data_IF_577637255468
#
_entry.id   IF_577637255468
#
_cell.length_a   1.000
_cell.length_b   1.000
_cell.length_c   1.000
_cell.angle_alpha   90.00
_cell.angle_beta   90.00
_cell.angle_gamma   90.00
#
_symmetry.space_group_name_H-M   'P 1'
#
loop_
_entity.id
_entity.type
_entity.pdbx_description
1 polymer ?
#
# COMPACT_ATOMS: atom_id res chain seq x y z
N UNK A 1 -44.13 -6.86 -27.67
CA UNK A 1 -43.75 -6.89 -26.32
C UNK A 1 -42.62 -7.74 -25.82
N UNK A 2 -41.63 -7.57 -26.15
CA UNK A 2 -40.57 -8.00 -25.25
C UNK A 2 -39.27 -7.41 -25.42
N UNK A 3 -38.70 -6.54 -24.67
CA UNK A 3 -37.41 -5.81 -24.90
C UNK A 3 -36.70 -6.54 -24.06
N UNK A 4 -35.79 -7.35 -24.50
CA UNK A 4 -34.31 -7.36 -23.98
C UNK A 4 -33.16 -6.66 -24.30
N UNK A 5 -33.12 -5.89 -22.94
CA UNK A 5 -32.04 -4.77 -22.37
C UNK A 5 -30.72 -5.80 -22.36
N UNK A 6 -29.99 -5.40 -23.70
CA UNK A 6 -28.48 -6.00 -23.33
C UNK A 6 -27.55 -5.03 -22.62
N UNK A 7 -26.88 -5.61 -21.53
CA UNK A 7 -25.85 -4.96 -20.76
C UNK A 7 -24.70 -4.42 -21.49
N UNK A 8 -23.89 -3.59 -21.36
CA UNK A 8 -22.97 -3.11 -22.09
C UNK A 8 -21.84 -4.11 -21.81
N UNK A 9 -20.84 -4.43 -22.87
CA UNK A 9 -20.29 -5.18 -23.17
C UNK A 9 -18.31 -4.34 -22.52
N UNK A 10 -18.01 -5.15 -21.63
CA UNK A 10 -16.72 -4.34 -21.08
C UNK A 10 -15.89 -4.17 -22.01
N UNK A 11 -15.84 -2.63 -21.71
CA UNK A 11 -14.43 -2.16 -22.54
C UNK A 11 -13.24 -2.82 -22.48
N UNK A 12 -12.53 -3.20 -23.57
CA UNK A 12 -11.48 -3.92 -24.03
C UNK A 12 -10.84 -2.53 -24.04
N UNK A 13 -9.63 -2.54 -23.06
CA UNK A 13 -8.42 -1.38 -23.21
C UNK A 13 -7.28 -1.85 -24.10
N UNK A 14 -7.57 -1.55 -25.86
CA UNK A 14 -6.58 -2.32 -26.70
C UNK A 14 -5.37 -1.85 -26.32
N UNK A 15 -4.53 -2.38 -25.46
CA UNK A 15 -2.81 -2.13 -25.54
C UNK A 15 -2.39 -1.41 -27.30
N UNK A 16 -2.33 -0.24 -26.83
CA UNK A 16 -1.42 0.95 -27.51
C UNK A 16 -0.20 0.51 -27.47
N UNK A 17 0.70 -0.38 -28.32
CA UNK A 17 2.27 -0.49 -28.06
C UNK A 17 2.76 0.82 -27.39
N UNK A 18 3.04 1.20 -26.58
CA UNK A 18 4.20 2.24 -26.36
C UNK A 18 5.36 1.81 -27.30
N UNK A 19 5.72 2.21 -28.37
CA UNK A 19 6.86 2.63 -29.11
C UNK A 19 7.89 2.44 -28.53
N UNK A 20 8.57 1.64 -28.75
CA UNK A 20 10.33 1.44 -27.95
C UNK A 20 10.85 2.60 -27.73
N UNK A 21 10.99 3.59 -28.89
CA UNK A 21 11.24 5.40 -28.64
C UNK A 21 10.88 5.62 -27.40
N UNK A 22 10.17 5.17 -26.76
CA UNK A 22 9.05 6.24 -25.85
C UNK A 22 9.95 5.73 -24.37
N UNK A 23 10.13 4.55 -23.91
CA UNK A 23 11.21 3.92 -23.21
C UNK A 23 13.05 4.40 -22.92
N UNK A 24 12.90 4.74 -24.75
CA UNK A 24 14.51 6.04 -24.55
C UNK A 24 14.27 7.11 -24.45
N UNK A 25 12.96 7.89 -24.08
CA UNK A 25 12.94 9.08 -24.11
C UNK A 25 12.62 9.39 -22.50
N UNK A 26 12.75 8.53 -21.21
CA UNK A 26 12.23 8.89 -19.89
C UNK A 26 13.32 9.67 -19.46
N UNK A 27 12.46 11.31 -19.39
CA UNK A 27 14.06 12.04 -18.65
C UNK A 27 14.40 11.73 -17.55
N UNK A 28 16.02 11.94 -17.20
CA UNK A 28 16.48 11.93 -16.42
C UNK A 28 17.64 12.55 -16.01
N UNK A 29 17.56 13.29 -14.46
CA UNK A 29 18.21 14.30 -13.77
C UNK A 29 18.32 13.85 -12.30
N UNK A 30 19.22 14.07 -11.94
CA UNK A 30 19.48 14.50 -10.24
C UNK A 30 18.04 15.52 -9.37
N UNK A 31 17.94 14.46 -8.30
CA UNK A 31 17.39 14.99 -7.74
C UNK A 31 17.84 17.09 -7.30
N UNK A 32 17.13 18.14 -6.71
CA UNK A 32 17.56 19.60 -6.71
C UNK A 32 17.76 19.41 -5.53
N UNK A 33 18.36 20.66 -4.55
CA UNK A 33 18.44 20.94 -3.33
C UNK A 33 16.96 21.38 -2.58
N UNK A 34 16.27 21.86 -3.50
CA UNK A 34 14.70 22.49 -2.93
C UNK A 34 13.94 21.73 -3.04
N UNK A 35 14.15 20.62 -3.78
CA UNK A 35 13.18 19.28 -4.03
C UNK A 35 13.67 18.28 -3.16
N UNK A 36 14.50 17.88 -2.90
CA UNK A 36 15.48 17.27 -1.83
C UNK A 36 14.63 17.91 0.08
N UNK A 37 14.87 19.12 0.50
CA UNK A 37 14.26 20.21 1.22
C UNK A 37 12.78 19.68 1.17
N UNK A 38 12.04 20.20 0.49
CA UNK A 38 10.66 19.85 0.34
C UNK A 38 10.22 18.48 0.96
N UNK A 39 11.02 17.45 0.41
CA UNK A 39 10.26 15.58 0.55
C UNK A 39 11.16 15.70 1.83
N UNK A 40 12.05 15.88 2.63
CA UNK A 40 12.98 15.73 4.26
C UNK A 40 11.64 16.44 4.94
N UNK A 41 11.15 17.73 4.41
CA UNK A 41 10.32 19.15 5.31
C UNK A 41 8.93 18.04 5.87
N UNK A 42 8.61 17.58 4.58
CA UNK A 42 7.15 16.65 4.45
C UNK A 42 6.99 15.19 4.62
N UNK A 43 8.13 14.57 5.44
CA UNK A 43 8.51 13.43 5.56
C UNK A 43 8.95 13.33 7.43
N UNK A 44 9.32 14.54 7.40
CA UNK A 44 10.01 14.61 9.08
C UNK A 44 9.89 15.82 9.74
N UNK A 45 9.12 17.16 9.11
CA UNK A 45 8.96 18.30 9.90
C UNK A 45 9.74 19.02 9.58
N UNK A 46 10.94 18.38 9.25
CA UNK A 46 12.26 19.55 9.11
C UNK A 46 13.44 18.60 7.98
N UNK A 47 14.53 19.40 7.96
CA UNK A 47 15.55 18.94 6.82
C UNK A 47 16.87 18.11 7.53
N UNK A 48 16.90 18.25 8.87
CA UNK A 48 18.03 17.44 9.43
C UNK A 48 17.35 16.12 9.93
N UNK A 49 16.40 15.81 9.86
CA UNK A 49 16.05 13.94 10.70
C UNK A 49 16.16 13.31 9.03
N UNK A 50 16.63 12.28 9.57
CA UNK A 50 16.40 11.07 8.30
C UNK A 50 15.50 9.73 8.31
N UNK A 51 15.80 8.62 7.77
CA UNK A 51 15.30 7.70 7.84
C UNK A 51 16.21 6.99 9.11
N UNK A 52 15.69 6.30 9.38
CA UNK A 52 15.88 5.19 10.99
C UNK A 52 16.80 4.24 10.17
N UNK A 53 17.90 3.34 10.85
CA UNK A 53 18.87 1.69 10.22
C UNK A 53 17.31 0.81 10.12
N UNK A 54 16.39 1.05 10.65
CA UNK A 54 15.16 0.39 9.79
C UNK A 54 14.66 0.49 8.70
N UNK A 55 14.53 1.08 8.17
CA UNK A 55 13.86 1.92 7.07
C UNK A 55 15.20 1.57 6.21
N UNK A 56 16.43 2.12 6.38
CA UNK A 56 18.07 1.70 5.31
C UNK A 56 18.09 0.35 5.26
N UNK A 57 18.06 -0.47 5.86
CA UNK A 57 18.23 -2.07 5.73
C UNK A 57 16.73 -2.92 4.88
N UNK A 58 15.63 -2.16 4.80
CA UNK A 58 14.91 -2.68 4.12
C UNK A 58 14.19 -2.75 2.81
N UNK A 59 14.46 -3.54 2.04
CA UNK A 59 14.07 -3.91 0.87
C UNK A 59 12.47 -4.43 0.88
N UNK A 60 11.82 -5.26 -0.70
CA UNK A 60 11.21 -5.89 -0.74
C UNK A 60 11.52 -7.14 -0.92
N UNK A 61 12.16 -7.78 0.16
CA UNK A 61 12.96 -9.03 0.27
C UNK A 61 11.83 -10.15 0.32
N UNK A 62 11.60 -10.74 -0.73
CA UNK A 62 10.61 -12.23 -0.30
C UNK A 62 10.89 -13.05 0.62
N UNK A 63 10.77 -13.76 1.78
CA UNK A 63 10.60 -15.17 2.10
C UNK A 63 10.92 -16.54 1.15
N UNK A 64 10.99 -17.74 1.74
CA UNK A 64 11.05 -18.70 1.25
C UNK A 64 9.41 -19.05 1.50
N UNK A 65 9.01 -19.21 2.87
CA UNK A 65 7.57 -19.83 3.17
C UNK A 65 6.82 -18.73 3.60
N UNK A 66 5.49 -18.54 3.67
CA UNK A 66 5.36 -18.47 2.27
C UNK A 66 5.79 -17.79 1.04
N UNK A 67 6.00 -17.91 0.07
CA UNK A 67 7.22 -17.60 -0.79
C UNK A 67 6.46 -16.20 -1.52
N UNK A 68 5.02 -15.25 -1.18
CA UNK A 68 4.96 -14.59 -1.57
C UNK A 68 5.14 -13.37 -0.59
N UNK A 69 5.53 -13.50 0.59
CA UNK A 69 5.22 -12.86 1.82
C UNK A 69 6.76 -11.82 1.52
N UNK A 70 7.15 -10.61 1.78
CA UNK A 70 8.54 -10.02 2.50
C UNK A 70 8.81 -10.14 3.55
N UNK A 71 9.56 -10.21 4.23
CA UNK A 71 10.17 -9.91 5.18
C UNK A 71 10.23 -8.72 5.93
N UNK A 72 9.58 -8.26 6.92
CA UNK A 72 9.82 -7.39 7.70
C UNK A 72 10.76 -7.51 9.00
N UNK A 73 12.44 -7.07 9.04
CA UNK A 73 13.28 -7.11 9.55
C UNK A 73 13.21 -6.04 11.15
N UNK A 74 12.52 -4.93 11.03
CA UNK A 74 12.49 -4.16 12.05
C UNK A 74 10.96 -3.14 12.03
N UNK A 75 10.81 -3.00 13.36
CA UNK A 75 9.24 -1.55 13.49
C UNK A 75 9.85 -0.36 12.66
N UNK A 76 8.67 0.13 11.76
CA UNK A 76 8.92 1.25 11.08
C UNK A 76 8.09 0.85 9.72
N UNK A 77 8.83 0.25 8.59
CA UNK A 77 8.66 0.60 7.17
C UNK A 77 7.11 -0.62 7.15
N UNK A 78 6.93 -0.98 8.01
CA UNK A 78 5.76 -2.07 7.90
C UNK A 78 4.57 -1.65 7.18
N UNK A 79 4.10 -0.47 7.31
CA UNK A 79 2.77 0.11 6.84
C UNK A 79 3.16 0.11 5.03
N UNK A 80 4.12 0.28 4.70
CA UNK A 80 4.42 0.67 3.27
C UNK A 80 4.54 -1.13 2.96
N UNK A 81 5.52 -1.68 3.27
CA UNK A 81 5.49 -3.12 3.16
C UNK A 81 4.40 -3.97 3.17
N UNK A 82 3.29 -3.37 4.02
CA UNK A 82 2.07 -4.48 3.95
C UNK A 82 1.14 -4.03 2.79
N UNK A 83 1.30 -2.60 2.47
CA UNK A 83 0.40 -2.07 1.20
C UNK A 83 1.15 -2.38 0.04
N UNK A 84 2.15 -2.67 -0.02
CA UNK A 84 2.74 -2.98 -1.47
C UNK A 84 2.59 -4.46 -1.45
N UNK A 85 2.78 -5.36 -0.26
CA UNK A 85 2.30 -6.55 -0.19
C UNK A 85 0.99 -6.76 -0.71
N UNK A 86 0.15 -6.34 -0.30
CA UNK A 86 -1.43 -6.73 -0.48
C UNK A 86 -1.78 -6.45 -1.92
N UNK A 87 -0.93 -5.10 -2.98
CA UNK A 87 -0.70 -5.11 -4.30
C UNK A 87 -0.09 -6.54 -4.70
N UNK A 88 0.81 -6.80 -4.56
CA UNK A 88 1.43 -7.79 -4.58
C UNK A 88 0.45 -9.49 -4.62
N UNK A 89 0.01 -9.82 -3.58
CA UNK A 89 -1.65 -10.76 -3.87
C UNK A 89 -2.59 -10.12 -4.06
N UNK A 90 -2.81 -8.96 -4.78
CA UNK A 90 -3.55 -8.93 -6.17
C UNK A 90 -3.38 -9.23 -7.19
N UNK A 91 -2.00 -8.42 -7.47
CA UNK A 91 -1.32 -9.56 -8.92
C UNK A 91 -1.08 -10.43 -9.35
N UNK A 92 -1.11 -11.30 -8.15
CA UNK A 92 -0.68 -12.68 -8.07
C UNK A 92 -2.06 -13.38 -8.10
N UNK A 93 -3.23 -13.01 -7.46
CA UNK A 93 -4.41 -13.28 -6.96
C UNK A 93 -5.54 -13.14 -8.93
N UNK A 94 -5.61 -11.74 -8.90
CA UNK A 94 -6.66 -11.35 -9.71
C UNK A 94 -6.11 -10.44 -10.49
N UNK A 95 -4.62 -10.22 -10.80
CA UNK A 95 -4.09 -9.65 -11.93
C UNK A 95 -3.97 -9.49 -13.28
N UNK A 96 -3.46 -9.78 -13.96
CA UNK A 96 -3.80 -9.82 -15.79
C UNK A 96 -3.06 -11.08 -16.29
N UNK A 97 -1.90 -11.86 -15.17
CA UNK A 97 -1.06 -12.84 -15.04
C UNK A 97 -1.02 -13.67 -14.35
N UNK A 98 -2.95 -13.77 -13.58
CA UNK A 98 -2.90 -14.22 -12.06
C UNK A 98 -2.70 -16.01 -12.41
N UNK A 99 -2.01 -16.19 -11.16
CA UNK A 99 -1.63 -17.89 -10.74
C UNK A 99 -3.69 -18.08 -10.47
N UNK A 100 -3.40 -19.32 -11.20
CA UNK A 100 -4.43 -20.64 -11.16
C UNK A 100 -5.11 -20.41 -9.54
N UNK A 101 -6.05 -20.30 -8.84
CA UNK A 101 -6.54 -20.34 -8.27
C UNK A 101 -6.44 -21.63 -7.31
N UNK A 102 -7.13 -22.91 -8.00
CA UNK A 102 -7.15 -23.97 -7.77
C UNK A 102 -5.64 -24.97 -7.41
N UNK A 103 -4.51 -23.90 -7.82
CA UNK A 103 -3.41 -24.73 -7.44
C UNK A 103 -2.36 -24.20 -6.56
N UNK A 104 -2.86 -22.77 -6.05
CA UNK A 104 -2.91 -21.70 -4.62
C UNK A 104 -1.63 -20.99 -5.16
N UNK A 105 -1.26 -20.19 -3.89
CA UNK A 105 -0.39 -19.85 -3.69
C UNK A 105 0.88 -20.06 -3.02
N UNK A 106 0.77 -21.44 -2.38
CA UNK A 106 2.08 -21.76 -2.54
C UNK A 106 3.01 -22.71 -3.02
N UNK A 107 2.60 -22.59 -4.02
CA UNK A 107 3.36 -23.39 -5.40
C UNK A 107 3.72 -22.20 -6.21
N UNK A 108 4.06 -20.82 -5.86
CA UNK A 108 4.30 -19.76 -6.50
C UNK A 108 5.74 -20.02 -6.76
N UNK A 109 6.22 -19.70 -8.57
CA UNK A 109 7.59 -19.86 -9.40
C UNK A 109 7.93 -18.44 -8.78
N UNK A 110 9.79 -18.39 -8.82
CA UNK A 110 10.31 -17.23 -8.45
C UNK A 110 9.84 -16.16 -9.28
N UNK A 111 10.18 -16.49 -10.40
CA UNK A 111 9.67 -15.59 -11.29
C UNK A 111 7.95 -14.57 -11.38
N UNK A 112 7.14 -15.60 -11.30
CA UNK A 112 6.13 -15.14 -10.79
C UNK A 112 6.08 -13.70 -9.48
N UNK A 113 6.00 -14.23 -8.32
CA UNK A 113 6.10 -12.90 -7.57
C UNK A 113 7.17 -12.09 -8.13
N UNK A 114 8.20 -11.94 -8.63
CA UNK A 114 9.18 -10.66 -9.07
C UNK A 114 8.36 -10.12 -10.03
N UNK A 115 7.54 -10.25 -10.95
CA UNK A 115 6.60 -9.63 -11.66
C UNK A 115 5.29 -9.25 -11.71
N UNK A 116 5.13 -9.95 -10.21
CA UNK A 116 3.78 -9.32 -9.41
C UNK A 116 4.34 -8.25 -8.69
N UNK A 117 5.23 -8.18 -8.45
CA UNK A 117 6.03 -6.88 -6.87
C UNK A 117 6.27 -5.95 -8.32
N UNK A 118 7.07 -6.24 -9.55
CA UNK A 118 6.83 -5.64 -10.49
C UNK A 118 5.70 -4.33 -11.06
N UNK A 119 4.78 -5.20 -11.22
CA UNK A 119 3.14 -4.73 -11.54
C UNK A 119 2.61 -3.91 -10.31
N UNK A 120 2.53 -4.48 -8.99
CA UNK A 120 2.66 -3.89 -8.12
C UNK A 120 3.00 -2.15 -7.75
N UNK A 121 4.09 -2.42 -7.90
CA UNK A 121 4.93 -0.79 -7.79
C UNK A 121 4.76 -0.42 -9.30
N UNK A 122 4.68 -0.56 -10.20
CA UNK A 122 3.88 0.13 -11.53
C UNK A 122 2.60 0.41 -11.13
N UNK A 123 1.62 -0.12 -10.91
CA UNK A 123 0.43 0.32 -10.76
C UNK A 123 -0.13 1.20 -9.44
N UNK A 124 1.15 0.92 -8.66
CA UNK A 124 0.52 2.17 -6.96
C UNK A 124 1.21 3.69 -7.85
N UNK A 125 2.71 3.75 -8.66
CA UNK A 125 3.11 4.87 -8.70
C UNK A 125 2.59 5.62 -9.90
N UNK A 126 1.41 4.86 -10.65
CA UNK A 126 0.74 5.27 -12.09
C UNK A 126 -0.69 5.39 -11.44
N UNK A 127 -1.07 4.76 -10.24
CA UNK A 127 -2.28 5.66 -9.75
C UNK A 127 -2.00 6.87 -9.14
N UNK A 128 -0.92 7.17 -8.46
CA UNK A 128 -0.47 8.65 -7.02
C UNK A 128 -0.26 9.12 -8.64
N UNK A 129 -0.04 9.51 -9.38
CA UNK A 129 0.10 10.27 -10.53
C UNK A 129 -0.87 10.14 -11.79
N UNK A 130 -2.01 9.39 -11.00
CA UNK A 130 -3.48 9.82 -11.34
C UNK A 130 -3.84 9.44 -12.87
N UNK A 131 -3.16 8.48 -12.72
CA UNK A 131 -2.82 7.73 -14.54
C UNK A 131 -2.22 8.64 -15.42
N UNK A 132 -1.86 9.29 -15.17
CA UNK A 132 -0.83 9.77 -16.50
C UNK A 132 0.53 9.89 -16.39
N UNK A 133 1.04 10.05 -15.55
CA UNK A 133 2.73 9.85 -15.05
C UNK A 133 3.00 8.93 -14.18
N UNK A 134 4.06 9.00 -13.84
CA UNK A 134 4.87 8.39 -12.98
C UNK A 134 6.58 8.99 -12.68
N UNK A 135 7.42 8.96 -11.47
CA UNK A 135 8.72 9.36 -11.51
C UNK A 135 9.14 8.48 -10.22
N UNK A 136 10.29 7.73 -10.83
CA UNK A 136 10.96 6.75 -10.48
C UNK A 136 12.29 7.44 -9.82
N UNK A 137 12.30 7.55 -8.86
CA UNK A 137 13.83 7.44 -7.62
C UNK A 137 14.59 6.39 -7.16
N UNK A 138 15.51 6.50 -7.66
CA UNK A 138 16.61 5.33 -7.34
C UNK A 138 18.28 6.11 -7.17
N UNK A 139 18.64 5.38 -6.56
CA UNK A 139 20.09 5.88 -6.26
C UNK A 139 21.13 5.39 -7.58
N UNK A 140 21.64 6.33 -7.49
CA UNK A 140 22.99 6.63 -8.35
C UNK A 140 24.61 7.28 -8.01
N UNK A 141 25.14 6.43 -7.63
CA UNK A 141 26.60 7.18 -7.45
C UNK A 141 27.14 7.94 -8.30
N UNK A 142 27.51 9.43 -7.84
CA UNK A 142 28.09 10.74 -8.74
C UNK A 142 27.12 11.49 -8.40
N UNK A 143 26.34 11.96 -8.32
CA UNK A 143 25.31 12.87 -7.80
C UNK A 143 25.51 12.97 -5.88
N UNK A 144 26.46 14.28 -6.16
CA UNK A 144 26.43 14.70 -4.23
C UNK A 144 26.00 16.44 -4.31
N UNK A 145 24.91 15.99 -3.20
CA UNK A 145 24.39 17.01 -2.79
C UNK A 145 25.72 18.24 -2.17
N UNK A 146 26.51 17.46 -1.23
CA UNK A 146 27.46 17.54 -0.36
C UNK A 146 28.05 18.84 -0.35
N UNK A 147 27.36 19.75 -2.01
CA UNK A 147 28.65 21.17 -1.47
C UNK A 147 28.25 21.86 0.04
N UNK A 148 29.14 22.99 0.00
CA UNK A 148 29.18 23.53 1.52
C UNK A 148 28.03 24.29 1.55
N UNK A 149 27.20 25.00 0.81
CA UNK A 149 26.17 25.49 1.10
C UNK A 149 24.60 24.39 1.31
N UNK A 150 24.51 23.58 0.83
CA UNK A 150 23.59 22.65 0.84
C UNK A 150 23.71 21.64 2.12
N UNK A 151 25.29 21.08 2.46
CA UNK A 151 25.19 21.05 4.12
C UNK A 151 24.94 21.67 5.16
N UNK A 152 24.61 22.91 4.69
CA UNK A 152 23.91 24.21 5.99
C UNK A 152 22.00 23.81 6.09
N UNK A 153 21.69 23.07 5.30
CA UNK A 153 20.43 23.39 5.19
C UNK A 153 19.76 21.78 5.14
N UNK A 154 20.13 21.02 4.82
CA UNK A 154 19.90 19.57 4.43
C UNK A 154 21.21 18.19 5.28
N UNK A 155 20.68 17.56 5.82
CA UNK A 155 21.54 16.43 6.35
C UNK A 155 21.98 15.60 5.46
N UNK A 156 22.93 14.76 5.20
CA UNK A 156 23.55 14.15 4.06
C UNK A 156 23.24 12.63 5.06
N UNK A 157 22.24 12.24 4.19
CA UNK A 157 21.90 10.51 4.87
C UNK A 157 22.28 9.10 4.18
N UNK A 158 23.33 9.59 2.94
CA UNK A 158 23.59 8.51 1.78
C UNK A 158 22.60 7.89 0.94
N UNK A 159 21.11 8.72 1.09
CA UNK A 159 20.52 7.88 0.35
C UNK A 159 19.75 9.16 -0.59
N UNK A 160 19.52 10.58 0.01
CA UNK A 160 18.88 11.88 -0.71
C UNK A 160 19.55 12.16 -1.52
N UNK A 161 20.88 12.26 -1.27
CA UNK A 161 21.79 13.39 -2.10
C UNK A 161 22.62 12.54 -3.43
N UNK A 162 21.84 10.99 -3.16
CA UNK A 162 22.15 10.23 -4.61
C UNK A 162 21.04 10.00 -5.69
N UNK A 163 19.98 10.66 -5.06
CA UNK A 163 18.53 10.31 -6.02
C UNK A 163 18.61 10.92 -7.35
N UNK A 164 18.76 9.70 -8.45
CA UNK A 164 18.42 10.06 -9.26
C UNK A 164 16.74 9.36 -9.86
N UNK A 165 16.63 11.35 -10.55
CA UNK A 165 14.64 11.13 -10.72
C UNK A 165 14.71 10.58 -12.70
N UNK A 166 13.67 9.30 -12.38
CA UNK A 166 13.52 8.93 -14.02
C UNK A 166 12.13 9.32 -14.39
N UNK A 167 11.74 10.05 -15.27
CA UNK A 167 10.53 10.13 -15.67
C UNK A 167 9.69 9.37 -16.39
N UNK A 168 7.99 9.32 -16.27
CA UNK A 168 7.30 8.30 -16.78
C UNK A 168 6.17 9.10 -17.52
N UNK A 169 5.34 9.25 -18.66
CA UNK A 169 4.16 9.43 -19.30
C UNK A 169 3.34 8.27 -19.98
N UNK A 170 3.91 6.98 -19.53
CA UNK A 170 3.32 5.81 -19.93
C UNK A 170 3.55 4.50 -19.14
N UNK A 171 2.55 4.17 -18.55
CA UNK A 171 2.11 2.66 -17.70
C UNK A 171 3.02 1.40 -18.16
N UNK A 172 3.15 1.36 -19.59
CA UNK A 172 3.88 -0.30 -20.33
C UNK A 172 5.40 0.17 -19.77
N UNK A 173 5.72 1.29 -20.14
CA UNK A 173 7.20 2.23 -19.95
C UNK A 173 7.82 1.91 -18.28
N UNK A 174 6.47 2.20 -17.54
CA UNK A 174 7.10 1.99 -16.14
C UNK A 174 7.26 0.71 -15.43
N UNK A 175 6.10 -0.36 -16.18
CA UNK A 175 6.39 -1.84 -15.65
C UNK A 175 7.75 -2.19 -16.44
N UNK A 176 7.65 -1.76 -17.78
CA UNK A 176 9.00 -2.19 -18.58
C UNK A 176 10.55 -1.73 -17.42
N UNK A 177 10.29 -1.17 -16.77
CA UNK A 177 11.31 -0.47 -16.12
C UNK A 177 11.58 -1.71 -14.55
N UNK A 178 10.80 -1.47 -14.10
CA UNK A 178 10.46 -2.50 -12.89
C UNK A 178 10.99 -3.72 -13.31
N UNK A 179 9.95 -4.62 -14.09
CA UNK A 179 10.83 -5.54 -14.57
C UNK A 179 12.01 -5.86 -14.98
N UNK A 180 12.85 -4.83 -15.34
CA UNK A 180 14.18 -4.93 -16.00
C UNK A 180 15.18 -4.53 -13.98
N UNK A 181 14.51 -3.73 -13.13
CA UNK A 181 15.15 -3.41 -12.20
C UNK A 181 14.83 -4.20 -10.82
N UNK A 182 14.39 -5.83 -11.32
CA UNK A 182 14.00 -6.54 -10.05
C UNK A 182 15.38 -6.52 -8.89
N UNK A 183 16.93 -7.05 -9.21
CA UNK A 183 17.59 -7.02 -8.05
C UNK A 183 17.80 -5.84 -7.21
N UNK A 184 17.74 -4.61 -7.69
CA UNK A 184 17.93 -3.56 -7.02
C UNK A 184 16.90 -2.89 -5.85
N UNK A 185 15.59 -3.52 -6.31
CA UNK A 185 13.92 -3.14 -5.69
C UNK A 185 14.27 -4.29 -4.83
N UNK A 186 14.50 -5.76 -5.07
CA UNK A 186 14.91 -6.46 -3.62
C UNK A 186 15.92 -5.97 -2.68
N UNK A 187 16.79 -5.25 -3.13
CA UNK A 187 17.67 -5.37 -2.47
C UNK A 187 17.42 -4.55 -1.31
N UNK A 188 18.07 -5.44 -0.12
CA UNK A 188 18.08 -5.28 1.19
C UNK A 188 19.01 -4.13 1.65
N UNK A 189 20.05 -3.62 0.89
CA UNK A 189 21.29 -3.27 1.65
C UNK A 189 21.13 -1.41 1.01
N UNK A 190 20.29 -1.41 0.16
CA UNK A 190 20.19 0.26 -0.69
C UNK A 190 19.24 0.66 0.03
N UNK A 191 18.13 0.43 0.58
CA UNK A 191 16.79 1.43 1.18
C UNK A 191 15.83 1.55 -0.04
N UNK A 192 15.44 0.35 -0.51
CA UNK A 192 14.73 0.53 -1.91
C UNK A 192 13.43 0.76 -1.58
N UNK A 193 13.01 0.20 -0.16
CA UNK A 193 11.59 0.94 0.39
C UNK A 193 11.43 2.61 0.64
N UNK A 194 12.83 2.73 0.99
CA UNK A 194 12.98 4.14 0.82
C UNK A 194 12.97 5.08 -0.41
N UNK A 195 13.54 4.63 -1.56
CA UNK A 195 13.75 5.12 -2.87
C UNK A 195 12.05 4.97 -3.68
N UNK A 196 11.47 3.95 -3.04
CA UNK A 196 9.83 3.63 -3.94
C UNK A 196 8.49 4.46 -2.54
N UNK A 197 9.08 5.06 -1.98
CA UNK A 197 8.69 6.12 -1.12
C UNK A 197 8.45 7.47 -1.69
N UNK A 198 9.68 7.90 -2.15
CA UNK A 198 10.31 9.01 -2.65
C UNK A 198 9.78 9.10 -3.86
N UNK A 199 9.46 7.71 -4.57
CA UNK A 199 9.01 7.29 -6.04
C UNK A 199 7.67 8.11 -5.68
N UNK A 200 7.07 7.49 -4.73
CA UNK A 200 5.79 7.94 -4.89
C UNK A 200 5.02 8.71 -4.30
N UNK A 201 6.17 9.63 -3.31
CA UNK A 201 5.74 11.20 -3.29
C UNK A 201 5.96 12.05 -4.24
N UNK A 202 7.04 11.82 -4.90
CA UNK A 202 7.41 12.57 -6.05
C UNK A 202 6.26 12.60 -7.24
N UNK A 203 5.92 11.19 -7.14
CA UNK A 203 4.76 10.97 -8.15
C UNK A 203 3.62 11.40 -8.26
N UNK A 204 3.17 11.69 -6.95
CA UNK A 204 2.06 12.72 -6.50
C UNK A 204 1.86 14.08 -6.35
N UNK A 205 3.67 14.69 -6.11
CA UNK A 205 3.86 15.98 -6.01
C UNK A 205 3.76 16.29 -4.41
N UNK A 206 4.72 17.18 -3.76
CA UNK A 206 4.72 17.03 -2.55
C UNK A 206 3.55 18.47 -2.22
N UNK A 207 3.38 19.48 -3.12
CA UNK A 207 2.47 20.54 -2.93
C UNK A 207 0.98 19.64 -2.63
N UNK A 208 0.55 18.68 -3.73
CA UNK A 208 -0.47 17.85 -3.90
C UNK A 208 -0.86 17.14 -2.75
N UNK A 209 0.54 16.61 -1.77
CA UNK A 209 0.31 15.91 -0.96
C UNK A 209 -0.19 16.77 0.40
N UNK A 210 0.49 17.88 0.36
CA UNK A 210 -0.01 18.89 1.45
C UNK A 210 -1.61 19.81 1.60
N UNK A 211 -1.92 19.10 0.18
CA UNK A 211 -2.93 19.75 -0.52
C UNK A 211 -3.97 18.78 -0.04
N UNK A 212 -3.91 17.38 0.54
CA UNK A 212 -4.50 16.04 0.73
C UNK A 212 -4.88 15.74 2.40
N UNK A 213 -3.43 16.41 3.02
CA UNK A 213 -3.43 16.23 4.40
C UNK A 213 -4.53 17.43 5.05
N UNK A 214 -5.09 16.87 6.23
CA UNK A 214 -5.98 17.42 7.00
C UNK A 214 -5.06 19.17 7.36
N UNK A 215 -4.10 18.22 8.19
CA UNK A 215 -2.51 19.58 8.73
C UNK A 215 -1.71 19.44 7.70
N UNK A 216 -1.71 20.60 6.47
CA UNK A 216 -0.45 20.77 5.79
C UNK A 216 0.64 20.42 6.56
N UNK A 217 1.04 21.02 7.42
CA UNK A 217 2.51 21.74 8.44
C UNK A 217 2.51 20.32 9.02
N UNK A 218 1.92 19.32 9.01
CA UNK A 218 2.43 17.97 9.34
C UNK A 218 3.17 16.83 9.08
N UNK A 219 3.72 16.04 8.93
CA UNK A 219 4.74 15.28 8.39
C UNK A 219 4.38 13.76 8.60
N UNK A 220 4.74 12.83 7.57
CA UNK A 220 4.38 11.72 7.12
C UNK A 220 5.29 10.61 7.91
N UNK A 221 6.33 11.15 8.77
CA UNK A 221 6.89 9.70 9.67
C UNK A 221 7.02 10.54 10.78
N UNK A 222 6.03 9.25 11.87
CA UNK A 222 6.27 9.73 13.26
C UNK A 222 7.64 9.77 13.94
N UNK A 223 8.04 10.23 15.50
CA UNK A 223 8.73 10.41 15.98
C UNK A 223 9.26 8.22 16.20
N UNK A 224 8.26 7.68 16.29
CA UNK A 224 8.88 6.21 16.39
C UNK A 224 9.23 5.63 15.14
N UNK A 225 9.21 6.45 14.19
CA UNK A 225 9.30 5.93 12.59
C UNK A 225 8.60 5.13 11.43
N UNK A 226 7.36 5.07 12.38
CA UNK A 226 5.91 4.95 11.63
C UNK A 226 5.49 5.51 10.45
N UNK A 227 5.14 5.05 9.52
CA UNK A 227 4.77 6.02 7.75
C UNK A 227 2.88 6.43 9.06
N UNK A 228 2.51 7.66 8.28
CA UNK A 228 1.20 8.20 8.56
C UNK A 228 0.61 7.42 7.96
N UNK A 229 -1.00 7.69 8.05
CA UNK A 229 -2.23 6.62 7.24
C UNK A 229 -2.42 7.73 5.96
N UNK A 230 -1.89 8.90 5.71
CA UNK A 230 -1.74 9.40 4.39
C UNK A 230 -0.84 8.85 3.56
N UNK A 231 0.14 8.00 4.02
CA UNK A 231 1.23 7.26 3.26
C UNK A 231 0.31 6.16 2.81
N UNK A 232 -0.32 5.29 3.41
CA UNK A 232 -0.94 4.20 3.47
C UNK A 232 -2.44 4.60 2.74
N UNK A 233 -2.66 5.71 2.55
CA UNK A 233 -4.08 6.12 1.16
C UNK A 233 -3.49 6.42 0.56
N UNK A 234 -2.14 7.14 0.53
CA UNK A 234 -1.53 7.28 -0.98
C UNK A 234 -1.04 5.76 -2.05
N UNK A 235 -0.67 4.71 -1.12
CA UNK A 235 0.08 3.66 -1.75
C UNK A 235 -1.81 2.91 -2.15
N UNK A 236 -2.56 2.94 -1.55
CA UNK A 236 -3.97 2.28 -1.54
C UNK A 236 -5.22 2.71 -2.71
N UNK A 237 -4.84 4.07 -2.69
CA UNK A 237 -6.27 5.18 -3.60
C UNK A 237 -5.28 5.89 -4.66
N UNK A 238 -3.71 6.49 -4.23
CA UNK A 238 -3.14 7.38 -4.80
C UNK A 238 -3.48 8.88 -4.53
N UNK A 239 -4.10 9.23 -3.54
CA UNK A 239 -4.54 10.38 -2.66
C UNK A 239 -3.53 10.39 -1.22
N UNK A 240 -3.12 11.36 -0.83
CA UNK A 240 -2.49 11.13 0.69
C UNK A 240 -3.40 12.08 1.71
N UNK A 241 -4.74 11.30 1.71
CA UNK A 241 -5.82 11.57 2.65
C UNK A 241 -5.75 11.29 3.74
N UNK A 242 -6.33 11.64 5.07
CA UNK A 242 -5.30 11.25 6.03
C UNK A 242 -6.66 10.21 7.01
N UNK A 243 -7.95 9.93 6.20
CA UNK A 243 -8.98 9.37 7.19
C UNK A 243 -9.35 8.42 6.51
N UNK A 244 -10.17 7.85 7.02
CA UNK A 244 -10.78 6.21 6.66
C UNK A 244 -12.34 6.34 6.32
N UNK A 245 -12.80 7.21 6.96
CA UNK A 245 -14.09 7.48 6.68
C UNK A 245 -14.54 7.56 4.67
N UNK A 246 -15.79 7.45 4.38
CA UNK A 246 -16.21 8.00 3.40
C UNK A 246 -16.39 9.15 3.01
N UNK A 247 -15.94 9.66 1.66
CA UNK A 247 -16.00 11.44 1.31
C UNK A 247 -15.33 12.41 2.46
N UNK A 248 -15.13 13.05 2.05
CA UNK A 248 -15.05 14.68 2.94
C UNK A 248 -16.29 14.75 3.83
N UNK A 249 -15.58 14.65 5.38
CA UNK A 249 -16.83 15.73 6.35
C UNK A 249 -16.44 16.98 6.84
N UNK A 250 -17.57 17.81 6.58
CA UNK A 250 -17.40 19.03 7.05
C UNK A 250 -18.17 19.31 8.36
N UNK A 251 -17.34 19.88 9.41
CA UNK A 251 -17.57 20.12 10.59
C UNK A 251 -18.34 21.78 10.53
N UNK A 252 -18.94 22.23 10.51
CA UNK A 252 -19.62 23.20 11.43
C UNK A 252 -19.59 23.82 12.41
N UNK A 253 -18.73 24.16 13.40
CA UNK A 253 -18.62 24.78 14.37
C UNK A 253 -19.43 25.78 15.13
N UNK A 254 -20.45 25.74 13.93
CA UNK A 254 -21.54 27.33 14.67
C UNK A 254 -20.55 29.15 14.47
N UNK A 255 -19.90 29.20 13.48
CA UNK A 255 -19.13 30.18 13.50
C UNK A 255 -18.99 30.17 11.72
N UNK A 256 -18.40 30.68 11.52
CA UNK A 256 -18.33 31.69 9.67
C UNK A 256 -17.05 30.51 9.08
N UNK A 257 -16.73 29.75 10.26
CA UNK A 257 -15.28 28.83 9.08
C UNK A 257 -15.81 27.68 9.56
N UNK A 258 -15.67 26.30 8.27
CA UNK A 258 -16.27 25.15 7.63
C UNK A 258 -15.10 24.62 8.10
N UNK A 259 -14.60 23.39 9.11
CA UNK A 259 -13.13 22.79 8.83
C UNK A 259 -13.78 21.40 8.16
N UNK A 260 -12.88 21.16 7.18
CA UNK A 260 -13.01 20.03 6.30
C UNK A 260 -12.27 18.82 6.38
N UNK A 261 -12.54 17.65 7.01
CA UNK A 261 -11.68 16.58 7.11
C UNK A 261 -11.92 15.35 5.85
N UNK A 262 -10.50 15.64 4.90
CA UNK A 262 -10.49 14.63 3.68
C UNK A 262 -10.54 13.17 4.00
N UNK A 263 -11.57 12.68 3.22
CA UNK A 263 -11.82 11.53 3.28
C UNK A 263 -11.55 10.42 2.13
N UNK A 264 -12.24 9.03 2.33
CA UNK A 264 -12.11 8.21 1.32
C UNK A 264 -12.79 8.21 -0.01
N UNK A 265 -12.32 9.13 -1.12
CA UNK A 265 -13.31 9.43 -2.07
C UNK A 265 -14.37 8.16 -2.99
N UNK A 266 -13.74 7.06 -3.17
CA UNK A 266 -14.31 5.99 -3.84
C UNK A 266 -13.97 4.72 -3.38
N UNK A 267 -14.44 3.65 -3.91
CA UNK A 267 -14.34 2.33 -3.25
C UNK A 267 -12.97 2.01 -3.70
N UNK A 268 -12.38 1.58 -3.12
CA UNK A 268 -11.08 1.18 -3.44
C UNK A 268 -10.38 -0.11 -3.53
N UNK A 269 -9.70 -0.89 -4.71
CA UNK A 269 -9.00 -1.52 -5.18
C UNK A 269 -8.92 -2.93 -3.52
N UNK A 270 -8.33 -2.14 -2.70
CA UNK A 270 -7.69 -3.06 -0.98
C UNK A 270 -8.62 -2.28 -0.48
N UNK A 271 -9.28 -2.83 0.80
CA UNK A 271 -9.26 -2.75 1.99
C UNK A 271 -8.69 -2.61 2.52
N UNK A 272 -9.13 -1.75 3.99
CA UNK A 272 -8.64 -1.53 5.38
C UNK A 272 -9.81 -2.10 6.64
N UNK A 273 -9.34 -2.75 7.46
CA UNK A 273 -9.70 -2.69 8.92
C UNK A 273 -8.62 -2.72 9.80
N UNK A 274 -9.25 -1.59 10.94
CA UNK A 274 -8.85 -1.37 11.76
C UNK A 274 -9.41 -1.37 13.65
N UNK A 275 -8.09 -2.07 13.73
CA UNK A 275 -8.82 -2.11 15.23
C UNK A 275 -9.47 -0.96 16.22
N UNK A 276 -8.87 0.18 15.63
CA UNK A 276 -9.54 1.76 16.43
C UNK A 276 -11.22 1.43 16.02
N UNK A 277 -11.55 0.51 14.93
CA UNK A 277 -12.88 0.83 14.84
C UNK A 277 -13.55 -0.09 15.70
N UNK A 278 -12.87 -1.34 15.76
CA UNK A 278 -13.24 -2.29 16.51
C UNK A 278 -13.61 -1.65 18.36
N UNK A 279 -12.47 -0.71 18.67
CA UNK A 279 -12.79 -0.25 19.45
C UNK A 279 -13.60 1.35 19.45
N UNK A 280 -14.53 1.77 18.57
CA UNK A 280 -14.98 2.61 18.43
C UNK A 280 -14.12 3.86 18.44
N UNK A 281 -13.20 4.24 18.40
CA UNK A 281 -12.49 5.52 18.45
C UNK A 281 -12.18 5.95 17.02
N UNK A 282 -12.32 5.03 15.62
CA UNK A 282 -12.43 5.63 14.17
C UNK A 282 -13.81 4.89 13.50
N UNK A 283 -14.30 5.64 12.66
CA UNK A 283 -14.63 4.40 11.87
C UNK A 283 -14.26 4.44 10.28
N UNK A 284 -14.35 3.16 9.34
CA UNK A 284 -13.28 2.69 8.35
C UNK A 284 -15.08 3.07 7.38
N UNK A 285 -15.03 3.44 6.48
CA UNK A 285 -16.13 4.00 5.64
C UNK A 285 -16.24 2.36 4.84
N UNK A 286 -17.08 2.79 4.12
CA UNK A 286 -17.40 1.66 2.71
C UNK A 286 -16.59 1.67 1.84
N UNK A 287 -15.89 2.52 1.51
CA UNK A 287 -14.97 2.48 0.82
C UNK A 287 -13.48 1.81 0.77
N UNK A 288 -13.86 1.61 1.81
CA UNK A 288 -12.17 1.04 2.31
C UNK A 288 -12.77 -0.50 2.57
N UNK A 289 -14.33 -0.37 3.74
CA UNK A 289 -14.25 -1.50 4.26
C UNK A 289 -14.54 -2.64 3.53
N UNK A 290 -15.22 -2.67 2.06
CA UNK A 290 -15.88 -3.22 1.28
C UNK A 290 -14.80 -2.95 -0.12
N UNK A 291 -13.89 -3.35 -0.46
CA UNK A 291 -13.14 -3.00 -1.48
C UNK A 291 -13.45 -3.76 -2.41
N UNK A 292 -12.92 -3.60 -3.78
CA UNK A 292 -13.55 -4.23 -4.79
C UNK A 292 -12.74 -5.93 -5.24
N UNK A 293 -11.72 -6.20 -4.51
CA UNK A 293 -11.17 -7.71 -4.14
C UNK A 293 -10.90 -7.77 -2.96
N UNK A 294 -10.98 -9.37 -2.54
CA UNK A 294 -11.13 -9.39 -0.94
C UNK A 294 -9.77 -9.37 -0.29
N UNK A 295 -9.48 -8.57 -0.52
CA UNK A 295 -7.94 -8.05 0.37
C UNK A 295 -8.09 -6.99 1.43
N UNK A 296 -7.58 -6.88 2.23
CA UNK A 296 -7.64 -5.90 3.15
C UNK A 296 -6.23 -5.25 4.12
N UNK A 297 -5.81 -4.40 4.23
CA UNK A 297 -4.80 -4.15 5.14
C UNK A 297 -5.92 -4.08 6.71
N UNK A 298 -4.12 -4.55 7.47
CA UNK A 298 -5.22 -4.53 9.09
C UNK A 298 -4.44 -3.89 9.46
N UNK A 299 -5.11 -2.53 10.22
CA UNK A 299 -4.18 -1.73 11.53
C UNK A 299 -4.85 -2.23 12.68
N UNK A 300 -3.49 -3.06 12.91
CA UNK A 300 -3.23 -3.67 13.93
C UNK A 300 -2.55 -2.52 15.40
N UNK A 301 -2.96 -2.12 15.87
CA UNK A 301 -2.51 -0.79 16.47
C UNK A 301 -1.69 -0.29 15.53
N UNK A 302 -0.28 -0.09 16.10
CA UNK A 302 0.56 1.14 15.02
C UNK A 302 1.42 -0.19 13.97
N UNK A 303 0.78 -1.71 13.76
CA UNK A 303 1.52 -2.56 12.79
C UNK A 303 0.60 -2.94 11.96
N UNK A 304 1.11 -2.78 10.57
CA UNK A 304 -0.09 -3.18 9.17
C UNK A 304 0.20 -4.57 8.92
N UNK A 305 -0.48 -5.42 8.91
CA UNK A 305 -0.63 -6.50 8.30
C UNK A 305 -1.51 -6.86 6.80
N UNK A 306 -1.81 -8.03 6.22
CA UNK A 306 -2.71 -7.97 5.28
C UNK A 306 -3.14 -9.44 5.59
N UNK A 307 -4.35 -9.09 5.16
CA UNK A 307 -5.38 -10.04 5.56
C UNK A 307 -6.53 -10.41 4.02
N UNK A 308 -6.18 -11.58 3.55
CA UNK A 308 -6.78 -11.56 2.10
C UNK A 308 -7.97 -12.98 1.84
N UNK A 309 -8.56 -13.17 1.13
CA UNK A 309 -9.06 -14.23 0.34
C UNK A 309 -9.09 -14.52 -1.21
N UNK A 310 -9.00 -16.32 -1.49
CA UNK A 310 -8.73 -16.40 -2.38
C UNK A 310 -9.63 -16.58 -3.71
N UNK A 311 -11.03 -15.86 -3.46
CA UNK A 311 -12.07 -15.77 -4.27
C UNK A 311 -12.63 -14.50 -3.85
N UNK A 312 -13.01 -13.75 -5.18
CA UNK A 312 -14.05 -12.48 -4.84
C UNK A 312 -15.26 -13.11 -4.13
N UNK A 313 -16.06 -14.51 -4.63
CA UNK A 313 -17.04 -14.46 -4.39
C UNK A 313 -17.62 -14.48 -3.13
N UNK A 314 -16.78 -14.20 -2.02
CA UNK A 314 -16.79 -13.55 -0.77
C UNK A 314 -17.34 -12.37 -0.65
N UNK A 315 -17.26 -11.54 -1.46
CA UNK A 315 -17.91 -10.39 -1.58
C UNK A 315 -19.10 -9.70 -1.58
N UNK A 316 -19.95 -10.80 -2.37
CA UNK A 316 -20.69 -10.65 -2.68
C UNK A 316 -22.16 -10.56 -1.36
N UNK A 317 -22.84 -9.85 -1.37
CA UNK A 317 -24.20 -9.58 0.15
C UNK A 317 -24.83 -10.85 0.21
N UNK A 318 -24.93 -11.17 -0.68
CA UNK A 318 -25.56 -12.98 -0.69
C UNK A 318 -24.75 -14.45 -0.62
N UNK A 319 -23.44 -14.12 -0.86
CA UNK A 319 -22.92 -14.95 -0.18
C UNK A 319 -22.80 -15.33 1.44
N UNK A 320 -23.22 -17.08 1.77
CA UNK A 320 -23.96 -17.25 2.34
C UNK A 320 -23.27 -18.86 3.07
N UNK A 321 -21.78 -19.28 2.36
CA UNK A 321 -21.13 -19.73 2.82
C UNK A 321 -19.63 -19.93 3.59
N UNK A 322 -18.82 -20.83 4.46
CA UNK A 322 -17.54 -21.00 4.96
C UNK A 322 -17.17 -20.21 4.07
N UNK A 323 -15.84 -19.60 4.23
CA UNK A 323 -14.79 -19.56 3.75
C UNK A 323 -13.26 -19.22 4.60
N UNK A 324 -12.25 -19.21 4.04
CA UNK A 324 -10.68 -18.75 4.12
C UNK A 324 -10.20 -17.39 4.10
N UNK A 325 -9.81 -17.05 5.49
CA UNK A 325 -9.41 -15.55 5.34
C UNK A 325 -7.80 -16.13 6.04
N UNK A 326 -6.85 -15.74 4.75
CA UNK A 326 -5.03 -15.71 4.92
C UNK A 326 -4.81 -14.42 5.68
N UNK A 327 -3.59 -14.45 7.03
CA UNK A 327 -3.64 -13.39 7.33
C UNK A 327 -1.74 -13.50 7.71
N UNK A 328 -1.16 -12.20 6.85
CA UNK A 328 0.11 -12.24 7.02
C UNK A 328 0.18 -11.47 7.65
N UNK A 329 1.47 -11.53 8.67
CA UNK A 329 2.20 -10.44 9.42
C UNK A 329 3.12 -10.18 8.82
N UNK A 330 4.41 -10.35 8.20
CA UNK A 330 5.49 -9.96 7.59
C UNK A 330 6.36 -9.98 8.64
N UNK A 331 6.53 -9.69 10.00
CA UNK A 331 7.73 -9.96 11.02
C UNK A 331 7.93 -11.33 10.58
N UNK A 332 9.64 -11.51 10.77
CA UNK A 332 10.83 -12.26 10.49
C UNK A 332 10.57 -13.60 11.60
N UNK A 333 9.86 -13.73 11.73
CA UNK A 333 9.43 -15.04 12.60
C UNK A 333 8.55 -15.92 11.70
N UNK A 334 8.99 -17.42 12.11
CA UNK A 334 8.78 -18.60 11.22
C UNK A 334 7.48 -18.78 10.90
N UNK A 335 6.34 -18.24 11.74
CA UNK A 335 4.96 -18.34 11.77
C UNK A 335 4.16 -16.79 11.36
N UNK A 336 4.47 -16.69 10.27
CA UNK A 336 3.82 -14.93 9.56
C UNK A 336 2.53 -15.06 9.19
N UNK A 337 2.03 -16.87 8.42
CA UNK A 337 1.22 -16.62 8.04
C UNK A 337 0.04 -17.33 8.87
N UNK A 338 -1.35 -16.77 9.21
CA UNK A 338 -2.15 -17.50 10.07
C UNK A 338 -3.18 -17.82 9.24
N UNK A 339 -4.62 -18.69 9.07
CA UNK A 339 -5.40 -18.64 8.76
C UNK A 339 -6.68 -18.53 9.48
N UNK A 340 -7.86 -18.30 9.06
CA UNK A 340 -9.14 -17.97 9.60
C UNK A 340 -10.19 -18.80 8.63
N UNK A 341 -11.47 -19.70 9.30
CA UNK A 341 -12.31 -20.24 8.89
C UNK A 341 -13.61 -19.51 9.52
N UNK A 342 -14.11 -18.19 8.23
CA UNK A 342 -14.92 -17.77 8.57
C UNK A 342 -16.28 -18.56 8.41
N UNK A 343 -17.58 -18.44 8.99
CA UNK A 343 -19.20 -18.68 8.93
C UNK A 343 -19.70 -17.61 9.08
N UNK A 344 -19.91 -16.77 7.91
CA UNK A 344 -20.56 -15.24 8.09
C UNK A 344 -22.45 -15.71 8.20
N UNK A 345 -23.01 -16.65 8.84
CA UNK A 345 -24.26 -17.23 9.06
C UNK A 345 -24.21 -17.89 10.38
N UNK A 346 -23.48 -17.86 10.83
CA UNK A 346 -23.71 -18.63 12.66
C UNK A 346 -24.12 -17.99 13.32
N UNK A 347 -24.71 -16.65 13.13
CA UNK A 347 -25.38 -15.45 14.05
C UNK A 347 -24.78 -16.09 15.62
N UNK A 348 -23.25 -15.50 15.11
CA UNK A 348 -22.60 -15.61 16.83
C UNK A 348 -23.14 -14.34 17.43
N UNK A 349 -23.44 -13.76 18.39
CA UNK A 349 -23.57 -12.62 19.01
C UNK A 349 -22.66 -12.16 19.69
N UNK A 350 -21.49 -11.77 18.76
CA UNK A 350 -20.81 -10.84 19.69
C UNK A 350 -20.71 -9.42 20.10
N UNK A 351 -21.65 -9.73 21.19
CA UNK A 351 -22.49 -8.24 21.70
C UNK A 351 -21.73 -8.01 23.11
N UNK A 352 -20.37 -8.42 23.15
CA UNK A 352 -19.64 -8.28 23.94
C UNK A 352 -18.23 -7.99 22.72
N UNK A 353 -17.70 -6.74 23.46
CA UNK A 353 -16.12 -6.98 22.86
C UNK A 353 -15.09 -7.55 23.34
N UNK A 354 -14.83 -8.59 23.37
CA UNK A 354 -14.39 -9.28 24.07
C UNK A 354 -12.57 -9.10 23.45
N UNK A 355 -12.24 -8.03 24.22
CA UNK A 355 -10.64 -7.53 24.01
C UNK A 355 -9.77 -8.88 24.51
N UNK A 356 -10.01 -9.85 24.83
CA UNK A 356 -8.90 -11.26 24.48
C UNK A 356 -8.51 -11.50 23.59
N UNK A 357 -9.41 -11.22 22.57
CA UNK A 357 -9.32 -11.91 21.12
C UNK A 357 -8.40 -11.42 20.55
N UNK A 358 -7.23 -12.49 19.61
CA UNK A 358 -6.74 -11.95 18.71
C UNK A 358 -7.08 -10.59 18.00
N UNK A 359 -5.78 -9.72 17.79
CA UNK A 359 -6.24 -8.25 17.19
C UNK A 359 -6.59 -8.34 15.97
N UNK A 360 -6.27 -9.85 15.05
CA UNK A 360 -6.87 -9.90 13.48
C UNK A 360 -8.05 -10.65 13.75
N UNK A 361 -8.70 -10.76 14.95
CA UNK A 361 -9.69 -11.50 14.73
C UNK A 361 -10.77 -10.22 15.54
N UNK A 362 -10.60 -9.39 16.28
CA UNK A 362 -11.04 -8.25 16.85
C UNK A 362 -11.48 -7.20 15.49
N UNK A 363 -10.38 -7.02 14.39
CA UNK A 363 -10.61 -6.75 12.85
C UNK A 363 -11.71 -6.95 11.94
N UNK A 364 -11.40 -8.48 12.18
CA UNK A 364 -12.20 -9.20 11.20
C UNK A 364 -14.25 -9.01 11.64
N UNK A 365 -14.07 -9.08 13.07
CA UNK A 365 -15.31 -8.53 13.28
C UNK A 365 -16.04 -7.19 13.10
N UNK A 366 -15.39 -6.15 12.71
CA UNK A 366 -15.49 -5.02 12.06
C UNK A 366 -16.39 -4.94 10.71
N UNK A 367 -16.07 -6.21 9.92
CA UNK A 367 -16.71 -6.56 8.83
C UNK A 367 -17.58 -7.33 9.03
N UNK A 368 -17.47 -8.57 9.86
CA UNK A 368 -18.23 -9.46 9.79
C UNK A 368 -18.75 -9.92 11.47
N UNK A 369 -19.67 -9.02 11.59
CA UNK A 369 -20.04 -8.93 13.39
C UNK A 369 -20.82 -10.13 13.61
N UNK A 370 -21.22 -11.02 12.89
CA UNK A 370 -22.39 -12.35 13.59
C UNK A 370 -21.77 -13.21 13.14
N UNK A 371 -20.43 -13.41 12.40
CA UNK A 371 -19.63 -14.56 11.82
C UNK A 371 -19.29 -15.51 13.29
N UNK A 372 -18.74 -16.97 12.89
CA UNK A 372 -17.83 -17.49 13.73
C UNK A 372 -16.59 -17.22 12.93
N UNK A 373 -15.52 -17.54 13.58
CA UNK A 373 -14.33 -17.29 13.28
C UNK A 373 -13.60 -18.03 14.30
N UNK A 374 -13.01 -19.02 13.29
CA UNK A 374 -11.57 -19.93 14.22
C UNK A 374 -10.56 -19.98 13.36
N UNK A 375 -9.48 -20.10 14.03
CA UNK A 375 -8.05 -20.43 13.82
C UNK A 375 -7.90 -21.39 13.36
N UNK A 376 -7.49 -21.49 12.05
CA UNK A 376 -6.89 -23.03 11.35
C UNK A 376 -5.41 -23.68 12.08
N UNK A 377 -5.93 -24.19 12.68
CA UNK A 377 -3.81 -24.97 13.25
C UNK A 377 -3.62 -25.31 12.42
N UNK A 378 -2.18 -25.43 11.49
CA UNK A 378 -2.07 -26.26 11.16
C UNK A 378 -1.48 -27.96 11.59
N UNK A 379 -1.74 -29.01 11.02
CA UNK A 379 -1.29 -30.07 11.88
C UNK A 379 0.21 -29.95 11.61
N UNK A 380 1.22 -29.80 11.09
CA UNK A 380 2.28 -29.55 11.05
C UNK A 380 2.70 -28.78 12.32
N UNK A 381 2.00 -28.03 13.52
CA UNK A 381 2.59 -27.86 14.86
C UNK A 381 2.91 -28.84 15.66
#
# INVERSE_FOLDING_TARGET
MSNKSTEPSSSHFINVPCDLLSSVRAEERFITVDEACALRHLLFGNTMNSFTEAWTEQGFHFRSVPPYGFIQKKAGPCGVLAAVQAHVIYELLFGYSHIDAEFGIPRLKSGEKVEALARALASILWQAGDNEKAVVAMKRNGADLSSSRASTILEVDGVIEHLQLKYFECKSCLLEYFVNSKPEVMSDHDGSCIYFLYSLMLTRGVEKIRQEMDYPDSHLIGSDGYCSQEIINLILIGKAVPNLFDGDVELNSGGAQTTRFRGIPSQSKIGLLSLYEYQETCTVGNNLKNPKYPIWLVLADSHFTVLFAMTKKILKSKFRRTFILYHYDGLAKKFAETSYTIDPIANFDAHEKDRSLPIVVQCIYTRWPHASIKEIEDPKN
#
